data_IF_635264744941
#
_entry.id   IF_635264744941
#
_cell.length_a   1.000
_cell.length_b   1.000
_cell.length_c   1.000
_cell.angle_alpha   90.00
_cell.angle_beta   90.00
_cell.angle_gamma   90.00
#
_symmetry.space_group_name_H-M   'P 1'
#
loop_
_entity.id
_entity.type
_entity.pdbx_description
1 polymer ?
#
# COMPACT_ATOMS: atom_id res chain seq x y z
N UNK A 1 7.25 14.14 -18.01
CA UNK A 1 8.09 13.21 -17.11
C UNK A 1 9.14 13.85 -16.32
N UNK A 2 8.75 14.13 -14.98
CA UNK A 2 9.44 14.97 -13.78
C UNK A 2 9.13 13.68 -12.79
N UNK A 3 9.96 13.29 -12.15
CA UNK A 3 10.15 12.50 -10.55
C UNK A 3 10.59 13.34 -10.28
N UNK A 4 9.53 13.23 -8.85
CA UNK A 4 10.52 13.77 -7.73
C UNK A 4 10.40 12.85 -6.06
N UNK A 5 11.02 13.48 -5.28
CA UNK A 5 11.38 13.28 -3.94
C UNK A 5 11.77 14.00 -3.24
N UNK A 6 10.61 14.61 -2.39
CA UNK A 6 11.03 15.50 -1.77
C UNK A 6 9.87 15.43 0.10
N UNK A 7 10.57 16.64 0.86
CA UNK A 7 9.94 16.41 1.80
C UNK A 7 9.22 17.56 2.44
N UNK A 8 7.90 17.56 2.06
CA UNK A 8 6.94 18.48 2.05
C UNK A 8 6.29 18.50 3.20
N UNK A 9 5.91 18.62 4.35
CA UNK A 9 5.29 19.48 5.42
C UNK A 9 5.73 18.25 6.60
N UNK A 10 6.50 17.69 6.81
CA UNK A 10 7.26 16.47 7.46
C UNK A 10 7.06 15.09 6.68
N UNK A 11 6.15 15.08 5.60
CA UNK A 11 5.97 13.75 4.64
C UNK A 11 7.12 13.68 3.61
N UNK A 12 7.08 12.44 3.52
CA UNK A 12 8.46 12.07 2.14
C UNK A 12 7.45 11.52 1.17
N UNK A 13 7.66 12.57 0.13
CA UNK A 13 6.39 12.62 -1.49
C UNK A 13 7.39 12.00 -2.24
N UNK A 14 7.24 10.96 -3.00
CA UNK A 14 7.36 10.25 -4.20
C UNK A 14 6.35 10.69 -5.73
N UNK A 15 6.93 11.40 -6.08
CA UNK A 15 5.44 11.83 -7.26
C UNK A 15 6.17 11.85 -8.90
N UNK A 16 5.24 11.12 -9.43
CA UNK A 16 5.37 11.28 -11.24
C UNK A 16 6.08 9.84 -11.85
N UNK A 17 6.73 10.13 -13.05
CA UNK A 17 7.05 8.60 -13.66
C UNK A 17 8.71 8.64 -13.24
N UNK A 18 9.13 7.98 -12.76
CA UNK A 18 10.69 7.67 -12.44
C UNK A 18 11.32 6.51 -13.87
N UNK A 19 12.13 6.87 -14.37
CA UNK A 19 12.94 6.36 -15.50
C UNK A 19 13.24 5.49 -15.48
N UNK A 20 13.19 4.49 -16.11
CA UNK A 20 13.35 2.77 -16.19
C UNK A 20 14.98 2.62 -15.80
N UNK A 21 14.62 1.65 -14.87
CA UNK A 21 16.02 0.96 -14.01
C UNK A 21 16.64 2.04 -12.64
N UNK A 22 15.48 3.10 -12.08
CA UNK A 22 15.51 3.70 -11.03
C UNK A 22 15.27 2.93 -9.45
N UNK A 23 16.23 2.95 -8.86
CA UNK A 23 16.13 2.24 -7.75
C UNK A 23 15.69 3.02 -6.39
N UNK A 24 14.49 3.09 -5.43
CA UNK A 24 14.74 4.07 -4.58
C UNK A 24 14.38 3.39 -3.37
N UNK A 25 15.21 3.45 -2.15
CA UNK A 25 15.34 3.35 -0.67
C UNK A 25 15.04 3.84 0.13
N UNK A 26 13.77 3.42 1.28
CA UNK A 26 13.64 4.33 2.53
C UNK A 26 14.13 2.58 3.69
N UNK A 27 15.17 3.10 4.14
CA UNK A 27 15.60 2.07 5.00
C UNK A 27 16.23 2.66 6.47
N UNK A 28 16.43 1.70 7.82
CA UNK A 28 16.55 2.16 8.54
C UNK A 28 15.79 3.47 9.19
N UNK A 29 14.98 3.71 9.51
CA UNK A 29 14.26 5.00 9.69
C UNK A 29 13.15 4.99 10.32
N UNK A 30 13.07 5.87 11.11
CA UNK A 30 11.72 6.44 12.33
C UNK A 30 10.73 7.81 11.49
N UNK A 31 9.98 7.30 10.79
CA UNK A 31 8.88 8.64 10.72
C UNK A 31 7.99 8.91 11.02
N UNK A 32 7.78 9.89 11.92
CA UNK A 32 6.58 10.53 12.83
C UNK A 32 5.81 11.47 12.27
N UNK A 33 4.34 11.53 12.23
CA UNK A 33 3.65 12.36 12.14
C UNK A 33 2.66 12.22 13.49
N UNK A 34 3.05 13.74 13.99
CA UNK A 34 2.84 14.58 14.96
C UNK A 34 1.19 15.67 15.23
N UNK A 35 0.96 15.43 13.43
CA UNK A 35 -0.02 16.94 13.36
C UNK A 35 -0.31 16.37 12.21
N UNK A 36 -1.99 16.42 11.74
CA UNK A 36 -2.60 16.30 10.94
C UNK A 36 -1.65 17.53 9.44
N UNK A 37 -1.84 16.87 8.31
CA UNK A 37 -1.02 17.28 7.55
C UNK A 37 -1.89 17.24 6.08
N UNK A 38 -2.98 18.41 5.94
CA UNK A 38 -3.56 17.92 4.44
C UNK A 38 -2.99 17.89 3.15
N UNK A 39 -3.03 16.78 2.37
CA UNK A 39 -2.70 16.79 0.86
C UNK A 39 -2.71 17.69 -0.19
N UNK A 40 -3.72 18.97 0.60
CA UNK A 40 -4.36 19.47 -0.82
C UNK A 40 -3.30 20.14 -1.59
N UNK A 41 -2.31 20.35 -1.23
CA UNK A 41 -1.23 20.56 -2.64
C UNK A 41 -0.62 19.90 -3.53
N UNK A 42 -0.92 18.41 -3.27
CA UNK A 42 -0.79 17.73 -4.23
C UNK A 42 -2.23 17.47 -5.49
N UNK A 43 -1.73 17.42 -6.45
CA UNK A 43 -2.98 17.68 -7.54
C UNK A 43 -3.58 16.54 -7.65
N UNK A 44 -4.69 16.43 -7.71
CA UNK A 44 -5.38 15.26 -7.25
C UNK A 44 -6.05 14.53 -6.31
N UNK A 45 -5.39 15.49 -5.28
CA UNK A 45 -6.06 14.63 -3.54
C UNK A 45 -7.17 15.12 -3.38
N UNK A 46 -7.65 14.20 -2.79
CA UNK A 46 -8.59 14.32 -1.94
C UNK A 46 -8.71 15.34 -0.18
N UNK A 47 -9.26 15.97 -0.04
CA UNK A 47 -9.28 16.89 1.49
C UNK A 47 -9.46 15.95 2.19
N UNK A 48 -8.33 15.33 2.78
CA UNK A 48 -8.80 14.80 4.41
C UNK A 48 -7.42 14.90 4.73
N UNK A 49 -7.32 15.02 6.07
CA UNK A 49 -6.00 14.93 7.42
C UNK A 49 -5.67 13.42 7.37
N UNK A 50 -4.67 13.30 6.43
CA UNK A 50 -4.35 12.14 6.40
C UNK A 50 -3.02 12.31 7.60
N UNK A 51 -2.37 13.21 7.96
CA UNK A 51 -1.20 12.71 8.71
C UNK A 51 0.02 11.94 8.31
N UNK A 52 0.08 11.98 6.85
CA UNK A 52 1.04 10.60 6.71
C UNK A 52 2.84 10.96 6.48
N UNK A 53 3.36 9.93 6.45
CA UNK A 53 4.98 9.66 6.89
C UNK A 53 5.27 9.74 5.39
N UNK A 54 4.59 8.94 4.43
CA UNK A 54 5.33 8.25 2.93
C UNK A 54 3.46 8.27 2.66
N UNK A 55 4.03 9.11 1.12
CA UNK A 55 3.10 9.55 0.09
C UNK A 55 3.92 9.08 -1.47
N UNK A 56 2.72 8.10 -1.72
CA UNK A 56 2.82 7.95 -3.01
C UNK A 56 2.03 8.90 -4.10
N UNK A 57 2.35 10.20 -5.26
CA UNK A 57 0.90 10.61 -5.13
C UNK A 57 1.49 10.76 -6.90
N UNK A 58 0.80 10.19 -7.71
CA UNK A 58 0.17 10.30 -9.07
C UNK A 58 1.71 9.00 -9.49
N UNK A 59 2.18 8.35 -9.45
CA UNK A 59 3.49 7.60 -9.04
C UNK A 59 3.81 6.64 -10.10
N UNK A 60 4.07 6.64 -10.71
CA UNK A 60 4.99 5.93 -11.99
C UNK A 60 6.03 4.98 -11.92
N UNK A 61 5.89 3.78 -11.58
CA UNK A 61 7.52 3.09 -11.91
C UNK A 61 7.49 2.04 -13.06
N UNK A 62 8.19 2.69 -14.19
CA UNK A 62 8.75 1.26 -15.36
C UNK A 62 9.83 1.01 -14.76
N UNK A 63 9.61 -0.67 -14.99
CA UNK A 63 11.58 -1.41 -14.71
C UNK A 63 12.15 -0.39 -13.66
N UNK A 64 11.34 -0.04 -12.44
CA UNK A 64 11.89 1.05 -11.20
C UNK A 64 11.36 0.02 -10.10
N UNK A 65 12.07 0.04 -8.94
CA UNK A 65 11.51 -0.09 -7.92
C UNK A 65 11.79 0.87 -6.65
N UNK A 66 10.53 0.79 -5.55
CA UNK A 66 10.33 1.42 -4.32
C UNK A 66 10.40 0.52 -3.22
N UNK A 67 11.88 0.27 -2.40
CA UNK A 67 12.17 -0.41 -1.32
C UNK A 67 11.88 0.13 -0.22
N UNK A 68 11.25 -0.05 0.71
CA UNK A 68 10.98 0.47 2.43
C UNK A 68 11.49 -0.79 3.25
N UNK A 69 12.18 -0.98 4.01
CA UNK A 69 12.94 -2.28 4.53
C UNK A 69 13.40 -1.05 5.67
N UNK A 70 12.77 -2.06 7.08
CA UNK A 70 13.64 -1.84 8.43
C UNK A 70 13.09 -0.14 8.80
N UNK A 71 12.36 -0.21 8.74
CA UNK A 71 11.45 1.15 8.66
C UNK A 71 10.03 0.93 9.67
N UNK A 72 10.34 2.18 10.75
CA UNK A 72 8.90 2.55 11.53
C UNK A 72 8.20 3.72 10.87
N UNK A 73 7.19 3.58 10.88
CA UNK A 73 5.78 4.81 10.00
C UNK A 73 5.27 4.87 11.22
N UNK A 74 4.84 5.91 11.99
CA UNK A 74 4.36 5.97 13.01
C UNK A 74 3.47 7.56 12.59
N UNK A 75 2.04 7.47 13.43
CA UNK A 75 0.78 8.88 13.05
C UNK A 75 0.51 8.81 14.49
N UNK A 76 0.26 9.74 15.47
CA UNK A 76 -0.07 10.16 16.39
C UNK A 76 -1.45 10.45 16.42
N UNK A 77 -1.78 10.67 15.27
CA UNK A 77 -2.99 11.48 14.89
C UNK A 77 -4.40 10.96 14.69
N UNK A 78 -5.52 10.80 15.42
CA UNK A 78 -6.81 10.03 14.99
C UNK A 78 -7.12 10.21 13.66
N UNK A 79 -7.25 9.66 12.91
CA UNK A 79 -7.64 9.56 10.90
C UNK A 79 -6.15 9.56 10.47
N UNK A 80 -4.86 9.46 11.20
CA UNK A 80 -3.78 9.35 10.81
C UNK A 80 -3.16 7.95 9.69
N UNK A 81 -2.70 7.96 8.79
CA UNK A 81 -2.75 6.98 7.44
C UNK A 81 -1.30 7.27 7.44
N UNK A 82 -0.15 6.02 7.38
CA UNK A 82 1.14 6.28 7.87
C UNK A 82 1.49 6.42 6.77
N UNK A 83 1.13 5.45 5.53
CA UNK A 83 1.70 5.28 4.02
C UNK A 83 0.17 5.85 3.09
N UNK A 84 0.13 6.87 2.77
CA UNK A 84 -1.22 7.24 1.29
C UNK A 84 -0.27 7.17 -0.15
N UNK A 85 -1.18 6.64 -0.81
CA UNK A 85 -1.40 6.25 -2.40
C UNK A 85 -2.70 6.96 -2.65
N UNK A 86 -2.03 8.11 -3.54
CA UNK A 86 -2.90 9.33 -4.10
C UNK A 86 -2.72 9.78 -5.36
N UNK A 87 -3.50 10.81 -5.75
CA UNK A 87 -3.35 11.30 -7.00
C UNK A 87 -4.61 10.24 -7.69
N UNK A 88 -4.30 10.16 -9.15
CA UNK A 88 -4.93 9.46 -10.14
C UNK A 88 -4.91 7.92 -9.99
N UNK A 89 -3.47 7.47 -10.18
CA UNK A 89 -3.25 6.02 -9.88
C UNK A 89 -1.98 5.98 -9.68
N UNK A 90 -1.29 4.85 -8.66
CA UNK A 90 -0.19 4.15 -8.38
C UNK A 90 0.27 3.10 -9.52
N UNK A 91 0.81 3.43 -10.75
CA UNK A 91 0.80 2.35 -11.63
C UNK A 91 2.45 1.95 -11.44
N UNK A 92 2.35 0.27 -11.94
CA UNK A 92 3.82 -0.12 -11.46
C UNK A 92 3.48 -1.47 -12.92
N UNK A 93 4.93 -1.13 -13.52
CA UNK A 93 4.73 -1.51 -15.12
C UNK A 93 6.19 -2.00 -15.13
N UNK A 94 6.38 -3.92 -14.95
CA UNK A 94 7.91 -4.42 -14.75
C UNK A 94 8.70 -4.33 -13.69
N UNK A 95 7.87 -3.96 -12.54
CA UNK A 95 9.09 -3.34 -11.10
C UNK A 95 8.07 -3.43 -10.37
N UNK A 96 8.64 -3.00 -9.14
CA UNK A 96 7.53 -3.08 -7.99
C UNK A 96 7.84 -2.04 -6.87
N UNK A 97 6.93 -2.21 -5.80
CA UNK A 97 7.08 -1.52 -3.97
C UNK A 97 7.32 -2.80 -3.43
N UNK A 98 8.15 -2.79 -2.52
CA UNK A 98 8.27 -3.90 -1.61
C UNK A 98 8.39 -3.16 -0.22
N UNK A 99 7.65 -3.11 0.46
CA UNK A 99 7.90 -3.44 1.99
C UNK A 99 8.23 -3.82 3.07
N UNK A 100 9.12 -4.36 3.41
CA UNK A 100 10.23 -5.21 3.92
C UNK A 100 10.08 -4.95 6.26
N UNK A 101 10.01 -6.02 6.59
CA UNK A 101 10.16 -5.49 8.49
C UNK A 101 9.95 -4.03 8.36
N UNK A 102 8.63 -3.52 8.09
CA UNK A 102 7.97 -2.30 8.46
C UNK A 102 7.62 -2.38 9.55
N UNK A 103 7.96 -1.13 10.69
CA UNK A 103 6.65 -0.90 11.58
C UNK A 103 5.61 -0.13 11.07
N UNK A 104 4.40 -0.23 11.62
CA UNK A 104 3.52 0.83 11.20
C UNK A 104 2.51 0.90 12.51
N UNK A 105 2.47 2.30 12.67
CA UNK A 105 1.82 2.39 14.08
C UNK A 105 0.66 3.87 13.57
N UNK A 106 -0.65 3.31 14.19
CA UNK A 106 -1.74 4.44 13.79
C UNK A 106 -3.54 4.02 13.11
N UNK A 107 -4.31 5.08 12.51
CA UNK A 107 -5.88 4.15 12.06
C UNK A 107 -5.52 3.51 10.84
N UNK A 108 -4.32 3.46 9.75
CA UNK A 108 -4.30 3.12 8.65
C UNK A 108 -2.48 3.05 8.59
N UNK A 109 -2.38 1.67 7.82
CA UNK A 109 -1.09 1.40 7.40
C UNK A 109 -0.32 1.41 6.62
N UNK A 110 -1.49 0.97 5.10
CA UNK A 110 -1.44 1.97 4.26
C UNK A 110 -3.00 1.86 3.80
N UNK A 111 -3.11 3.24 2.74
CA UNK A 111 -4.67 3.76 2.46
C UNK A 111 -4.00 4.05 0.64
N UNK A 112 -4.68 3.38 -0.46
CA UNK A 112 -4.93 4.05 -1.29
C UNK A 112 -5.87 4.64 -1.42
N UNK A 113 -5.87 5.93 -1.89
CA UNK A 113 -7.52 6.63 -2.38
C UNK A 113 -7.26 6.31 -4.39
N UNK A 114 -5.49 6.25 -4.32
CA UNK A 114 -5.86 6.52 -5.80
C UNK A 114 -5.98 4.53 -6.29
N UNK A 115 -6.58 4.65 -7.71
CA UNK A 115 -6.16 2.92 -8.09
C UNK A 115 -4.70 2.61 -7.67
N UNK A 116 -4.52 1.31 -7.94
CA UNK A 116 -3.48 0.60 -7.77
C UNK A 116 -3.26 0.01 -9.14
N UNK A 117 -2.62 -0.39 -10.45
CA UNK A 117 -2.24 -0.89 -11.51
C UNK A 117 -0.99 -1.71 -11.15
N UNK A 118 -1.01 -2.68 -11.67
CA UNK A 118 0.06 -3.21 -11.82
C UNK A 118 0.22 -4.46 -13.00
N UNK A 119 1.46 -4.27 -13.94
CA UNK A 119 1.55 -4.93 -15.17
C UNK A 119 2.43 -5.36 -15.02
N UNK A 120 2.82 -6.37 -16.42
CA UNK A 120 4.29 -7.06 -17.23
C UNK A 120 5.12 -7.75 -16.25
N UNK A 121 5.05 -8.32 -15.26
CA UNK A 121 5.59 -8.76 -13.93
C UNK A 121 5.85 -8.00 -12.53
N UNK A 122 5.07 -6.83 -12.67
CA UNK A 122 4.72 -5.92 -11.60
C UNK A 122 4.49 -6.37 -10.41
N UNK A 123 5.62 -6.33 -9.18
CA UNK A 123 4.97 -6.59 -7.98
C UNK A 123 4.65 -5.78 -7.14
N UNK A 124 3.87 -5.90 -6.16
CA UNK A 124 3.45 -5.16 -4.72
C UNK A 124 3.57 -6.06 -3.51
N UNK A 125 4.91 -5.45 -2.76
CA UNK A 125 4.64 -6.83 -1.70
C UNK A 125 4.48 -6.05 -0.26
N UNK A 126 3.78 -6.49 0.45
CA UNK A 126 4.55 -6.10 2.13
C UNK A 126 4.03 -7.35 2.91
N UNK A 127 5.83 -7.47 3.46
CA UNK A 127 6.26 -8.61 4.02
C UNK A 127 7.06 -8.45 5.31
N UNK A 128 7.14 -9.60 6.26
CA UNK A 128 7.59 -9.31 7.58
C UNK A 128 7.58 -8.37 8.49
N UNK A 129 6.14 -7.71 8.51
CA UNK A 129 5.88 -6.35 8.74
C UNK A 129 5.19 -6.38 10.22
N UNK A 130 5.51 -5.46 10.95
CA UNK A 130 4.57 -5.20 11.94
C UNK A 130 3.53 -4.19 12.03
N UNK A 131 2.26 -4.69 11.96
CA UNK A 131 0.79 -4.21 11.91
C UNK A 131 -0.09 -3.35 13.05
N UNK A 132 0.89 -2.39 13.88
CA UNK A 132 -0.35 -2.13 14.97
C UNK A 132 -1.21 -0.42 14.54
N UNK A 133 -2.18 -0.87 13.93
CA UNK A 133 -3.24 -0.25 13.49
C UNK A 133 -4.96 -0.45 13.68
N UNK A 134 -5.77 0.44 13.35
CA UNK A 134 -7.13 0.34 13.18
C UNK A 134 -7.13 -0.43 11.98
N UNK A 135 -6.87 -0.55 10.97
CA UNK A 135 -7.09 -0.91 9.52
C UNK A 135 -5.81 -1.06 9.09
N UNK A 136 -5.27 -2.15 8.42
CA UNK A 136 -3.54 -2.51 7.67
C UNK A 136 -4.20 -2.26 6.21
N UNK A 137 -3.98 -2.85 5.12
CA UNK A 137 -3.53 -2.21 3.71
C UNK A 137 -5.12 -1.94 2.93
N UNK A 138 -5.10 -0.61 2.99
CA UNK A 138 -6.67 -0.36 2.52
C UNK A 138 -6.52 -0.05 0.98
N UNK A 139 -6.50 -0.89 0.03
CA UNK A 139 -7.06 -0.15 -1.66
C UNK A 139 -9.01 -0.26 -1.54
N UNK A 140 -8.50 1.35 -1.22
CA UNK A 140 -9.74 2.49 -1.13
C UNK A 140 -10.57 2.58 -2.81
N UNK A 141 -9.73 2.85 -3.93
CA UNK A 141 -10.36 2.98 -4.78
C UNK A 141 -10.41 1.64 -5.71
N UNK A 142 -9.53 0.65 -5.70
CA UNK A 142 -9.07 -0.43 -6.54
C UNK A 142 -7.74 -0.78 -6.90
N UNK A 143 -7.82 -2.40 -6.92
CA UNK A 143 -6.52 -3.14 -7.38
C UNK A 143 -6.48 -3.49 -8.39
N UNK A 144 -5.27 -3.50 -9.86
CA UNK A 144 -5.46 -4.67 -11.02
C UNK A 144 -4.28 -4.91 -10.86
N UNK A 145 -4.27 -6.42 -11.27
CA UNK A 145 -3.01 -6.82 -11.40
C UNK A 145 -2.97 -7.55 -12.68
N UNK A 146 -2.45 -7.62 -14.10
CA UNK A 146 -2.23 -8.12 -15.21
C UNK A 146 -0.57 -8.68 -15.03
N UNK A 147 -0.60 -10.11 -15.60
CA UNK A 147 0.82 -11.18 -15.17
C UNK A 147 1.76 -10.17 -14.19
N UNK A 148 0.53 -9.95 -13.33
CA UNK A 148 1.81 -9.39 -11.73
C UNK A 148 1.32 -9.85 -10.64
N UNK A 149 1.78 -9.44 -9.35
CA UNK A 149 1.61 -9.86 -8.00
C UNK A 149 1.42 -8.76 -7.22
N UNK A 150 0.24 -8.92 -6.02
CA UNK A 150 0.07 -8.15 -4.76
C UNK A 150 0.48 -9.35 -3.84
N UNK A 151 1.27 -8.88 -3.15
CA UNK A 151 1.75 -10.01 -1.71
C UNK A 151 1.52 -9.38 -0.55
N UNK A 152 0.79 -10.20 0.05
CA UNK A 152 0.66 -9.65 2.02
C UNK A 152 1.49 -10.92 2.99
N UNK A 153 2.85 -11.00 2.88
CA UNK A 153 3.43 -12.16 3.86
C UNK A 153 3.63 -12.18 5.39
N UNK A 154 3.63 -13.29 5.50
CA UNK A 154 4.59 -13.55 7.29
C UNK A 154 4.42 -11.81 7.85
N UNK A 155 3.74 -11.07 8.25
CA UNK A 155 3.42 -9.83 8.74
C UNK A 155 2.93 -10.34 10.12
N UNK A 156 2.78 -9.53 11.61
CA UNK A 156 2.59 -9.43 12.32
C UNK A 156 1.63 -8.75 12.71
N UNK A 157 0.96 -8.68 14.13
CA UNK A 157 0.27 -7.21 14.71
C UNK A 157 -0.89 -7.52 15.60
N UNK A 158 -1.64 -6.43 15.43
CA UNK A 158 -3.19 -6.32 16.16
C UNK A 158 -3.88 -4.96 15.31
N UNK A 159 -4.87 -5.11 14.91
CA UNK A 159 -6.27 -4.45 14.18
C UNK A 159 -7.29 -4.27 15.17
N UNK A 160 -7.50 -3.14 15.14
CA UNK A 160 -8.26 -2.42 15.98
C UNK A 160 -9.79 -2.81 15.38
N UNK A 161 -9.67 -2.44 13.94
CA UNK A 161 -10.87 -2.12 13.28
C UNK A 161 -10.77 -2.32 11.63
N UNK A 162 -11.79 -3.45 10.91
CA UNK A 162 -11.40 -3.85 9.77
C UNK A 162 -10.52 -4.88 9.37
N UNK A 163 -9.68 -4.80 8.68
CA UNK A 163 -8.70 -6.25 8.27
C UNK A 163 -7.02 -5.93 7.52
N UNK A 164 -6.41 -7.09 7.71
CA UNK A 164 -4.85 -6.89 7.09
C UNK A 164 -4.88 -6.15 5.77
N UNK A 165 -5.85 -7.09 5.25
CA UNK A 165 -6.02 -6.40 3.47
C UNK A 165 -7.71 -6.48 3.11
N UNK A 166 -7.77 -5.19 3.04
CA UNK A 166 -9.44 -4.36 2.30
C UNK A 166 -8.91 -4.68 1.29
N UNK A 167 -9.91 -4.96 0.13
CA UNK A 167 -10.16 -5.01 -0.68
C UNK A 167 -11.72 -3.97 -0.80
N UNK A 168 -11.44 -2.42 -0.78
CA UNK A 168 -12.42 -1.66 -1.23
C UNK A 168 -13.23 -1.68 -2.33
N UNK A 169 -12.14 -0.96 -3.05
CA UNK A 169 -12.36 -0.85 -4.75
C UNK A 169 -12.49 -2.26 -5.32
N UNK A 170 -13.10 -2.09 -6.57
CA UNK A 170 -12.88 -3.44 -7.46
C UNK A 170 -11.69 -3.28 -7.34
N UNK A 171 -11.40 -4.91 -7.62
CA UNK A 171 -9.87 -6.34 -7.46
C UNK A 171 -10.24 -6.64 -8.95
N UNK A 172 -9.30 -7.06 -9.89
CA UNK A 172 -9.22 -7.92 -11.15
C UNK A 172 -7.53 -8.24 -10.53
N UNK A 173 -7.77 -9.58 -11.50
CA UNK A 173 -6.66 -9.83 -11.16
C UNK A 173 -6.48 -10.93 -12.50
N UNK A 174 -5.72 -10.67 -13.86
CA UNK A 174 -5.86 -11.43 -14.91
C UNK A 174 -4.30 -11.94 -15.33
N UNK A 175 -4.46 -13.06 -16.37
CA UNK A 175 -3.25 -13.11 -17.21
C UNK A 175 -2.14 -14.05 -16.03
N UNK A 176 -2.50 -14.71 -15.46
CA UNK A 176 -1.47 -15.63 -14.48
C UNK A 176 -1.58 -14.37 -13.55
N UNK A 177 -1.83 -13.65 -12.61
CA UNK A 177 -1.72 -12.25 -12.15
C UNK A 177 -1.79 -13.68 -10.22
N UNK A 178 -1.29 -12.81 -9.50
CA UNK A 178 -1.66 -13.89 -8.01
C UNK A 178 -1.36 -12.52 -7.35
N UNK A 179 -2.69 -12.75 -6.59
CA UNK A 179 -2.97 -12.06 -4.56
C UNK A 179 -2.72 -13.46 -4.11
N UNK A 180 -1.15 -12.84 -2.98
CA UNK A 180 -1.02 -14.02 -2.28
C UNK A 180 -1.27 -13.14 -0.74
N UNK A 181 -1.74 -13.75 0.15
CA UNK A 181 -1.91 -13.55 1.75
C UNK A 181 -1.59 -14.80 2.47
N UNK A 182 0.46 -14.62 2.44
CA UNK A 182 0.29 -16.25 3.63
C UNK A 182 1.04 -15.89 4.55
N UNK A 183 0.84 -16.58 5.70
CA UNK A 183 2.02 -16.62 6.74
C UNK A 183 1.64 -15.38 8.00
N UNK A 184 0.81 -14.87 7.34
CA UNK A 184 0.37 -13.91 8.58
C UNK A 184 0.04 -13.89 9.77
N UNK A 185 0.48 -13.47 11.16
CA UNK A 185 -0.62 -13.95 12.53
C UNK A 185 -0.41 -12.18 12.92
N UNK A 186 -2.36 -12.22 12.63
CA UNK A 186 -3.20 -10.82 13.26
C UNK A 186 -4.30 -11.23 14.42
N UNK A 187 -4.05 -10.52 15.48
CA UNK A 187 -5.02 -10.09 15.94
C UNK A 187 -6.15 -9.54 15.50
N UNK A 188 -7.11 -9.51 14.48
CA UNK A 188 -8.00 -9.35 13.79
C UNK A 188 -8.49 -9.91 11.98
N UNK A 189 -9.52 -8.97 11.69
CA UNK A 189 -9.58 -9.40 10.40
C UNK A 189 -8.59 -9.82 9.03
N UNK A 190 -8.45 -11.29 8.59
CA UNK A 190 -7.07 -11.35 7.69
C UNK A 190 -7.81 -10.23 6.12
N UNK A 191 -8.49 -10.55 5.61
CA UNK A 191 -9.34 -10.10 4.34
C UNK A 191 -10.64 -9.54 4.33
N UNK A 192 -10.74 -8.37 3.99
CA UNK A 192 -11.91 -8.06 3.36
C UNK A 192 -12.20 -7.83 1.84
N UNK A 193 -13.05 -8.50 1.69
CA UNK A 193 -13.08 -8.14 0.16
C UNK A 193 -14.15 -7.26 -0.46
N UNK A 194 -14.67 -6.83 -1.69
CA UNK A 194 -15.56 -5.48 -1.92
C UNK A 194 -16.65 -5.99 -1.93
N UNK A 195 -17.74 -5.27 -1.12
CA UNK A 195 -19.15 -5.22 -1.22
C UNK A 195 -19.83 -4.80 -2.60
N UNK A 196 -20.99 -5.63 -2.99
CA UNK A 196 -22.00 -5.17 -4.15
C UNK A 196 -22.10 -3.99 -4.43
N UNK A 197 -21.83 -3.21 -5.74
CA UNK A 197 -21.99 -3.98 -6.83
C UNK A 197 -19.94 -4.23 -7.52
N UNK A 198 -19.45 -4.10 -6.23
CA UNK A 198 -18.16 -3.81 -7.01
C UNK A 198 -17.78 -5.62 -6.22
N UNK A 199 -16.85 -5.86 -7.00
CA UNK A 199 -16.29 -7.26 -7.16
C UNK A 199 -14.76 -7.94 -7.04
N UNK A 200 -13.99 -8.66 -6.58
CA UNK A 200 -13.03 -9.10 -6.69
C UNK A 200 -12.87 -10.46 -7.82
N UNK A 201 -12.71 -9.96 -9.16
CA UNK A 201 -12.37 -11.23 -10.08
C UNK A 201 -11.18 -11.66 -10.34
N UNK A 202 -10.60 -12.62 -10.63
CA UNK A 202 -9.82 -13.49 -10.68
C UNK A 202 -9.56 -14.49 -11.67
N UNK A 203 -9.88 -13.71 -13.23
CA UNK A 203 -9.37 -14.71 -14.53
C UNK A 203 -8.14 -15.53 -14.82
N UNK A 204 -7.88 -16.43 -14.49
CA UNK A 204 -6.67 -17.55 -15.09
C UNK A 204 -5.30 -16.88 -13.68
N UNK A 205 -6.25 -16.64 -12.63
CA UNK A 205 -4.83 -16.25 -11.53
C UNK A 205 -5.17 -16.59 -10.79
N UNK A 206 -3.69 -16.31 -9.60
CA UNK A 206 -4.25 -17.77 -8.07
C UNK A 206 -4.52 -16.90 -7.49
N UNK A 207 -5.08 -16.82 -6.46
CA UNK A 207 -5.38 -16.57 -5.04
C UNK A 207 -5.00 -17.78 -4.19
N UNK A 208 -3.97 -16.96 -3.02
CA UNK A 208 -2.93 -17.82 -2.24
C UNK A 208 -3.64 -17.21 -0.86
N UNK A 209 -4.60 -18.29 0.06
CA UNK A 209 -4.72 -17.94 1.38
C UNK A 209 -4.01 -18.89 2.06
N UNK A 210 -2.84 -19.24 3.12
CA UNK A 210 -2.53 -20.09 3.59
C UNK A 210 -1.30 -19.65 4.83
N UNK A 211 -1.58 -20.41 5.49
CA UNK A 211 -0.97 -20.18 7.14
C UNK A 211 -0.89 -19.25 7.86
N UNK A 212 -2.09 -18.66 7.72
CA UNK A 212 -2.46 -17.46 8.45
C UNK A 212 -3.06 -17.60 9.38
N UNK A 213 -3.01 -16.61 10.69
CA UNK A 213 -3.93 -16.39 11.78
C UNK A 213 -4.23 -15.61 12.37
N UNK A 214 -5.66 -15.30 12.30
CA UNK A 214 -6.87 -14.18 12.38
C UNK A 214 -7.55 -14.39 12.43
N UNK A 215 -8.95 -13.79 12.57
CA UNK A 215 -10.43 -13.78 12.66
C UNK A 215 -10.62 -13.49 10.79
N UNK A 216 -11.87 -14.43 10.31
CA UNK A 216 -11.97 -13.87 9.09
C UNK A 216 -13.33 -13.17 9.06
#
# INVERSE_FOLDING_TARGET
SVCDVEALNGALVLTGTFPAGSVLTVTDSLLVAARPTPLVYLPGSQSSPYAPVLVLSGLRLVRSVLVVSDVALVTVVTGGRTVVVDGAVLELVGGGVAVDAAVFGGEYALYASARVVASGGAVLRVSGSQVYAAHGLVFGSGVEANASAVVVNDNAGALTDGALLVLRGSASFVSGSWLSVRGNSVSGRLLSVPSYPRRAEFAQSTLTLHGNTGSG
#
